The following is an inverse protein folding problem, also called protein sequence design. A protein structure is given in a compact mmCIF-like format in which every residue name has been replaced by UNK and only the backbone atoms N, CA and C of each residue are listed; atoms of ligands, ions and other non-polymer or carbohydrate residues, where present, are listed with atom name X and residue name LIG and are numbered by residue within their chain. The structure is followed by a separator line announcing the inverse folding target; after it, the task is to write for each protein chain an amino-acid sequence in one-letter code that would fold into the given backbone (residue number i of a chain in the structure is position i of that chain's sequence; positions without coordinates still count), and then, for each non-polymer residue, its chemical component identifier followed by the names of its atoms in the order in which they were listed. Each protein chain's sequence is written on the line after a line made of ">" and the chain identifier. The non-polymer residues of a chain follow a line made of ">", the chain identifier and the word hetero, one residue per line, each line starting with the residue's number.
data_IF_190718172873
#
_entry.id   IF_190718172873
#
_cell.length_a   1.000
_cell.length_b   1.000
_cell.length_c   1.000
_cell.angle_alpha   90.00
_cell.angle_beta   90.00
_cell.angle_gamma   90.00
#
_symmetry.space_group_name_H-M   'P 1'
#
loop_
_entity.id
_entity.type
_entity.pdbx_description
1 polymer ?
#
# COMPACT_ATOMS: atom_id res chain seq x y z
N UNK A 1 6.44 -5.79 7.72
CA UNK A 1 5.06 -5.56 8.30
C UNK A 1 4.05 -6.43 7.44
N UNK A 2 3.19 -6.71 7.42
CA UNK A 2 2.15 -7.73 6.66
C UNK A 2 1.50 -6.46 5.72
N UNK A 3 0.89 -6.44 4.92
CA UNK A 3 -0.65 -5.41 4.56
C UNK A 3 -1.52 -5.43 5.23
N UNK A 4 -2.05 -6.42 6.06
CA UNK A 4 -2.82 -6.23 7.33
C UNK A 4 -2.57 -5.08 8.27
N UNK A 5 -0.98 -5.19 8.56
CA UNK A 5 -0.98 -4.58 9.88
C UNK A 5 -0.65 -3.19 9.38
N UNK A 6 0.00 -3.32 8.18
CA UNK A 6 -0.27 -1.44 7.66
C UNK A 6 -1.93 -0.60 8.22
N UNK A 7 -2.74 -1.37 7.72
CA UNK A 7 -4.09 -1.27 7.72
C UNK A 7 -4.27 -0.07 9.06
N UNK A 8 -3.85 -0.90 9.93
CA UNK A 8 -4.35 -0.30 11.60
C UNK A 8 -3.75 0.39 12.23
N UNK A 9 -2.11 0.89 11.53
CA UNK A 9 -1.70 2.04 11.82
C UNK A 9 -1.57 3.13 10.55
N UNK A 10 -2.25 3.17 9.62
CA UNK A 10 -2.29 3.67 8.40
C UNK A 10 -2.23 5.48 8.40
N UNK A 11 -2.68 5.92 9.94
CA UNK A 11 -3.24 7.49 9.76
C UNK A 11 -1.94 7.96 10.68
N UNK A 12 -0.58 6.78 11.39
CA UNK A 12 0.36 7.40 11.75
C UNK A 12 1.57 7.55 10.88
N UNK A 13 1.02 7.24 9.27
CA UNK A 13 2.28 7.10 8.17
C UNK A 13 2.44 8.08 7.43
N UNK A 14 3.30 8.71 7.30
CA UNK A 14 4.27 9.50 6.46
C UNK A 14 3.42 9.49 5.27
N UNK A 15 2.62 10.86 4.49
CA UNK A 15 1.58 10.74 3.48
C UNK A 15 3.11 10.70 2.32
N UNK A 16 4.15 10.73 2.31
CA UNK A 16 4.74 11.00 1.22
C UNK A 16 5.67 9.34 0.88
N UNK A 17 5.56 8.29 1.62
CA UNK A 17 5.50 7.19 1.61
C UNK A 17 5.04 6.27 0.44
N UNK A 18 5.79 5.29 -0.39
CA UNK A 18 5.12 4.03 -1.18
C UNK A 18 5.25 3.10 -0.43
N UNK A 19 3.95 2.77 -0.49
CA UNK A 19 3.79 0.97 -0.74
C UNK A 19 4.04 0.35 -1.79
N UNK A 20 4.81 -0.76 -1.10
CA UNK A 20 5.62 -1.83 -2.21
C UNK A 20 5.29 -3.62 -1.64
N UNK A 21 4.88 -4.41 -2.35
CA UNK A 21 3.95 -5.81 -2.10
C UNK A 21 4.79 -6.50 -2.56
N UNK A 22 4.81 -7.61 -1.62
CA UNK A 22 5.72 -8.67 -2.42
C UNK A 22 4.28 -9.34 -3.51
N UNK A 23 4.68 -10.07 -4.53
CA UNK A 23 3.96 -10.38 -5.65
C UNK A 23 2.76 -11.92 -5.68
N UNK A 24 2.23 -11.70 -4.02
CA UNK A 24 1.43 -12.78 -3.65
C UNK A 24 0.37 -11.97 -3.92
N UNK A 25 0.45 -10.46 -3.19
CA UNK A 25 -1.16 -9.86 -3.37
C UNK A 25 -1.94 -10.06 -2.26
N UNK A 26 -1.46 -10.55 -0.96
CA UNK A 26 -3.22 -10.69 -0.01
C UNK A 26 -2.89 -10.18 1.48
N UNK A 27 -3.79 -10.03 2.27
CA UNK A 27 -3.23 -9.67 3.93
C UNK A 27 -2.52 -10.31 4.11
N UNK A 28 -2.04 -11.26 4.02
CA UNK A 28 -0.28 -12.04 4.58
C UNK A 28 0.51 -11.33 4.06
N UNK A 29 0.65 -10.73 2.73
CA UNK A 29 1.40 -10.46 2.04
C UNK A 29 2.80 -9.42 2.53
N UNK A 30 3.93 -9.36 2.52
CA UNK A 30 5.18 -8.69 2.87
C UNK A 30 4.98 -7.28 2.07
N UNK A 31 4.80 -6.28 2.84
CA UNK A 31 5.15 -4.94 2.15
C UNK A 31 6.50 -4.31 2.80
N UNK A 32 7.28 -3.32 2.01
CA UNK A 32 7.77 -2.10 2.10
C UNK A 32 7.41 -1.24 1.76
N UNK A 33 7.70 0.03 2.88
CA UNK A 33 7.47 1.28 3.12
C UNK A 33 8.81 1.81 2.71
N UNK A 34 8.92 2.72 1.81
CA UNK A 34 10.51 3.52 1.61
C UNK A 34 9.75 5.08 0.64
N UNK A 35 10.57 5.56 0.15
CA UNK A 35 10.23 6.47 -0.70
C UNK A 35 10.28 6.47 -2.41
N UNK A 36 9.43 6.94 -3.20
CA UNK A 36 10.13 6.26 -4.08
C UNK A 36 10.99 6.29 -4.58
N UNK A 37 11.72 5.73 -5.28
CA UNK A 37 12.92 6.38 -6.07
C UNK A 37 12.96 7.38 -7.09
N UNK A 38 13.96 8.65 -7.58
CA UNK A 38 13.88 9.27 -8.67
C UNK A 38 13.54 8.66 -9.54
N UNK A 39 14.65 7.26 -9.63
CA UNK A 39 14.38 6.78 -11.28
C UNK A 39 12.84 5.95 -11.23
N UNK A 40 11.91 5.75 -10.83
CA UNK A 40 10.73 5.22 -10.47
C UNK A 40 10.72 3.57 -10.59
N UNK A 41 11.94 3.20 -9.91
CA UNK A 41 12.13 1.50 -9.80
C UNK A 41 11.48 1.25 -8.51
N UNK A 42 11.18 0.24 -8.97
CA UNK A 42 10.58 -0.78 -7.36
C UNK A 42 11.82 -1.25 -6.78
N UNK A 43 11.66 -1.34 -5.34
CA UNK A 43 12.61 -1.98 -4.36
C UNK A 43 12.79 -3.71 -4.86
N UNK A 44 13.79 -4.42 -5.09
CA UNK A 44 13.56 -5.97 -5.55
C UNK A 44 13.04 -6.89 -4.41
N UNK A 45 12.44 -7.58 -5.69
CA UNK A 45 11.48 -8.67 -4.53
C UNK A 45 10.01 -7.97 -4.39
N UNK A 46 9.87 -6.80 -4.48
CA UNK A 46 8.63 -6.15 -4.88
C UNK A 46 7.86 -5.22 -5.60
N UNK A 47 6.91 -5.08 -5.67
CA UNK A 47 6.05 -4.09 -6.68
C UNK A 47 5.26 -3.35 -6.23
N UNK A 48 5.44 -2.06 -7.13
CA UNK A 48 4.47 -1.13 -6.35
C UNK A 48 3.07 -1.62 -6.36
N UNK A 49 2.48 -1.08 -5.54
CA UNK A 49 1.36 -1.47 -4.64
C UNK A 49 0.27 -0.29 -4.92
N UNK A 50 0.73 0.92 -3.98
CA UNK A 50 0.17 2.15 -3.59
C UNK A 50 0.66 3.56 -3.12
N UNK A 51 0.43 4.25 -3.08
CA UNK A 51 1.12 5.54 -2.24
C UNK A 51 0.52 5.40 -1.18
N UNK A 52 1.23 6.26 0.22
CA UNK A 52 0.49 6.30 1.76
C UNK A 52 -0.70 7.50 1.75
N UNK A 53 -0.56 8.28 0.83
CA UNK A 53 -1.28 9.59 0.66
C UNK A 53 -2.78 9.00 0.22
N UNK A 54 -2.79 7.65 -0.89
CA UNK A 54 -3.89 7.14 -1.90
C UNK A 54 -4.78 6.56 -0.72
N UNK A 55 -4.02 5.58 -0.30
CA UNK A 55 -4.46 4.81 0.83
C UNK A 55 -5.35 5.49 1.59
N UNK A 56 -4.68 6.26 2.43
CA UNK A 56 -5.39 7.83 3.36
C UNK A 56 -6.62 8.33 3.01
N UNK A 57 -6.52 8.86 1.70
CA UNK A 57 -7.78 9.34 0.86
C UNK A 57 -8.80 8.32 0.49
N UNK A 58 -8.43 7.08 0.91
CA UNK A 58 -9.57 6.34 0.13
C UNK A 58 -10.03 5.68 1.53
N UNK A 59 -9.27 5.37 2.87
CA UNK A 59 -10.40 5.14 3.93
C UNK A 59 -11.07 6.16 4.54
N UNK A 60 -10.51 7.80 4.93
CA UNK A 60 -10.97 8.98 4.65
C UNK A 60 -12.67 9.27 3.76
N UNK A 61 -12.56 8.36 2.58
CA UNK A 61 -14.03 8.10 1.44
C UNK A 61 -14.59 6.77 1.81
N UNK A 62 -14.17 6.10 2.18
CA UNK A 62 -14.83 4.57 2.52
C UNK A 62 -14.49 4.14 4.08
N UNK A 63 -14.94 4.49 5.09
CA UNK A 63 -14.63 4.30 6.57
C UNK A 63 -14.69 2.57 6.51
N UNK A 64 -14.97 1.78 5.85
CA UNK A 64 -15.50 0.58 6.81
C UNK A 64 -14.52 -0.06 5.48
N UNK A 65 -13.28 0.34 4.30
CA UNK A 65 -12.91 -0.26 3.44
C UNK A 65 -12.08 -1.59 3.85
N UNK A 66 -12.30 -3.01 3.46
CA UNK A 66 -11.31 -3.92 3.51
C UNK A 66 -10.24 -4.27 2.89
N UNK A 67 -9.38 -4.74 3.84
CA UNK A 67 -7.83 -5.73 2.83
C UNK A 67 -7.83 -5.48 1.66
N UNK A 68 -8.51 -6.44 1.39
CA UNK A 68 -9.45 -7.09 0.04
C UNK A 68 -9.72 -6.11 -1.21
N UNK A 69 -10.54 -5.19 -0.19
CA UNK A 69 -11.08 -3.93 -1.39
C UNK A 69 -9.66 -3.00 -1.96
N UNK A 70 -8.82 -3.16 -0.87
CA UNK A 70 -7.56 -2.08 -1.26
C UNK A 70 -7.09 -2.91 -2.03
N UNK A 71 -6.73 -4.36 -2.58
CA UNK A 71 -5.94 -5.14 -2.88
C UNK A 71 -6.24 -5.00 -4.29
N UNK A 72 -7.90 -5.12 -4.57
CA UNK A 72 -8.97 -5.04 -5.55
C UNK A 72 -8.48 -3.27 -6.43
N UNK A 73 -8.55 -2.43 -5.56
CA UNK A 73 -8.23 -1.07 -5.72
C UNK A 73 -7.17 -0.45 -6.46
N UNK A 74 -5.86 -1.47 -5.98
CA UNK A 74 -4.50 -1.31 -6.76
C UNK A 74 -4.34 -1.65 -7.36
N UNK A 75 -4.86 -3.11 -8.10
CA UNK A 75 -5.22 -4.07 -9.47
C UNK A 75 -5.75 -3.62 -9.94
N UNK A 76 -6.48 -2.58 -10.25
CA UNK A 76 -7.21 -1.90 -11.13
C UNK A 76 -7.11 -0.65 -11.33
N UNK A 77 -5.87 0.18 -10.66
CA UNK A 77 -5.99 1.81 -10.29
C UNK A 77 -4.61 1.43 -11.45
N UNK A 78 -3.73 0.47 -11.52
CA UNK A 78 -2.69 0.14 -12.07
C UNK A 78 -2.33 -0.24 -13.62
#
# INVERSE_FOLDING_TARGET
>A
MKLKELILDLENLDPELTIYIDGAWSPESNILLCFEPEDGSSPKEYEYFLEVFILQELFESTPDITVERIIQYALYDA
#
